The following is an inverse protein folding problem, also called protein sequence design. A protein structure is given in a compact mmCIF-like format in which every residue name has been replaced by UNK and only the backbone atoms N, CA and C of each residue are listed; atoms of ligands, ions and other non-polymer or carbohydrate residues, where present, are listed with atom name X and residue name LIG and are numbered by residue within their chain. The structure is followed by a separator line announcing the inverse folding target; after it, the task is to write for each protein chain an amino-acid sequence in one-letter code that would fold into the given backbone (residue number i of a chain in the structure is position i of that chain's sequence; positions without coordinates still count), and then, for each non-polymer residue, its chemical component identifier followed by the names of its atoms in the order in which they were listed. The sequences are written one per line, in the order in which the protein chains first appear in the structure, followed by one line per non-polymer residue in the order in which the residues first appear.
data_IF_708609951060
#
_entry.id   IF_708609951060
#
_cell.length_a   1.000
_cell.length_b   1.000
_cell.length_c   1.000
_cell.angle_alpha   90.00
_cell.angle_beta   90.00
_cell.angle_gamma   90.00
#
_symmetry.space_group_name_H-M   'P 1'
#
loop_
_entity.id
_entity.type
_entity.pdbx_description
1 polymer ?
#
# COMPACT_ATOMS: atom_id res chain seq x y z
N UNK A 1 12.30 3.89 15.42
CA UNK A 1 10.66 3.43 15.01
C UNK A 1 9.97 4.62 14.57
N UNK A 2 9.42 4.56 13.30
CA UNK A 2 8.59 5.42 12.47
C UNK A 2 7.64 5.88 13.10
N UNK A 3 7.41 6.83 13.54
CA UNK A 3 6.16 7.28 14.24
C UNK A 3 5.16 8.12 13.55
N UNK A 4 3.68 7.41 13.19
CA UNK A 4 2.69 8.17 12.77
C UNK A 4 2.32 9.62 12.85
N UNK A 5 2.37 10.40 12.07
CA UNK A 5 2.03 11.81 12.23
C UNK A 5 0.43 12.35 12.11
N UNK A 6 -0.43 12.24 13.22
CA UNK A 6 -2.01 12.62 13.03
C UNK A 6 -2.49 13.51 12.07
N UNK A 7 -1.58 15.08 12.41
CA UNK A 7 -2.08 15.76 11.21
C UNK A 7 -2.04 15.82 9.85
N UNK A 8 -1.41 13.99 9.53
CA UNK A 8 -1.79 14.06 7.83
C UNK A 8 -2.20 12.90 7.82
N UNK A 9 -3.25 12.73 9.10
CA UNK A 9 -4.10 11.49 8.69
C UNK A 9 -3.14 10.09 8.46
N UNK A 10 -1.71 9.97 8.81
CA UNK A 10 -1.20 8.20 8.50
C UNK A 10 -1.62 7.39 9.64
N UNK A 11 -1.93 6.23 8.68
CA UNK A 11 -2.62 5.25 9.84
C UNK A 11 -1.92 3.47 8.62
N UNK A 12 -0.88 3.51 9.23
CA UNK A 12 -0.23 2.22 8.78
C UNK A 12 -0.71 0.98 8.59
N UNK A 13 -0.30 0.30 7.15
CA UNK A 13 -1.08 -0.80 6.82
C UNK A 13 -0.03 -1.60 7.88
N UNK A 14 -0.85 -2.34 8.70
CA UNK A 14 0.59 -3.65 9.43
C UNK A 14 0.02 -5.33 9.52
N UNK A 15 -1.74 -4.94 8.84
CA UNK A 15 -2.19 -6.03 8.44
C UNK A 15 -1.80 -7.11 7.03
N UNK A 16 -0.89 -7.70 7.34
CA UNK A 16 -0.53 -8.65 5.85
C UNK A 16 -1.58 -9.02 4.63
N UNK A 17 -2.54 -9.46 6.43
CA UNK A 17 -3.91 -9.88 5.46
C UNK A 17 -5.10 -9.37 5.21
N UNK A 18 -4.72 -7.88 5.30
CA UNK A 18 -5.31 -7.02 4.41
C UNK A 18 -4.99 -6.85 3.43
N UNK A 19 -3.62 -6.35 3.58
CA UNK A 19 -2.82 -6.13 2.27
C UNK A 19 -2.72 -7.14 0.79
N UNK A 20 -3.12 -8.48 1.74
CA UNK A 20 -3.12 -9.12 0.53
C UNK A 20 -4.37 -9.28 -0.54
N UNK A 21 -5.43 -8.97 0.47
CA UNK A 21 -7.13 -8.69 -0.25
C UNK A 21 -6.97 -7.53 -1.06
N UNK A 22 -6.22 -6.20 -0.71
CA UNK A 22 -5.74 -5.33 -1.39
C UNK A 22 -5.38 -5.88 -2.69
N UNK A 23 -4.33 -6.27 -2.64
CA UNK A 23 -3.77 -7.25 -4.07
C UNK A 23 -4.32 -7.58 -4.91
N UNK A 24 -5.33 -8.66 -4.42
CA UNK A 24 -6.13 -9.57 -4.97
C UNK A 24 -7.30 -8.67 -5.78
N UNK A 25 -7.59 -7.46 -5.10
CA UNK A 25 -8.89 -6.83 -5.56
C UNK A 25 -8.56 -6.04 -6.58
N UNK A 26 -7.07 -5.57 -7.41
CA UNK A 26 -6.34 -4.91 -7.71
C UNK A 26 -6.82 -5.56 -9.71
N UNK A 27 -7.60 -5.23 -10.42
CA UNK A 27 -8.14 -5.52 -11.82
C UNK A 27 -6.22 -6.59 -12.09
N UNK A 28 -6.67 -7.19 -12.94
CA UNK A 28 -5.68 -7.57 -13.69
C UNK A 28 -4.43 -6.60 -15.07
N UNK A 29 -3.15 -6.71 -15.68
CA UNK A 29 -3.20 -6.43 -16.87
C UNK A 29 -3.23 -5.34 -16.42
N UNK A 30 -2.84 -3.98 -15.17
CA UNK A 30 -2.81 -2.99 -15.09
C UNK A 30 -1.33 -2.26 -15.27
N UNK A 31 -0.99 -1.77 -16.41
CA UNK A 31 0.50 -1.45 -16.98
C UNK A 31 1.29 -0.22 -15.97
N UNK A 32 -0.19 0.50 -15.70
CA UNK A 32 0.63 2.01 -14.83
C UNK A 32 -0.15 2.52 -13.42
N UNK A 33 0.28 2.28 -12.31
CA UNK A 33 -0.31 2.29 -10.98
C UNK A 33 0.12 3.60 -10.41
N UNK A 34 -1.14 4.33 -9.84
CA UNK A 34 -0.84 5.84 -9.41
C UNK A 34 -1.40 5.47 -7.42
N UNK A 35 -0.13 5.30 -6.80
CA UNK A 35 -0.41 4.81 -5.54
C UNK A 35 -0.14 6.54 -4.88
N UNK A 36 -1.58 6.88 -3.88
CA UNK A 36 -1.83 8.28 -3.48
C UNK A 36 -1.28 7.63 -2.18
N UNK A 37 -0.17 8.75 -0.83
CA UNK A 37 0.33 8.61 0.25
C UNK A 37 0.73 7.17 0.72
N UNK A 38 1.38 6.82 0.44
CA UNK A 38 1.83 5.50 0.47
C UNK A 38 3.10 5.14 1.65
N UNK A 39 3.25 5.96 2.80
CA UNK A 39 3.46 6.40 3.71
C UNK A 39 4.80 5.89 4.30
N UNK A 40 4.85 4.23 4.49
CA UNK A 40 5.94 2.91 4.92
C UNK A 40 6.36 2.53 3.60
N UNK A 41 5.30 2.50 2.74
CA UNK A 41 5.68 1.81 1.11
C UNK A 41 5.05 0.33 1.54
N UNK A 42 4.42 -0.23 2.50
CA UNK A 42 3.98 -1.31 2.86
C UNK A 42 3.71 -1.93 1.39
N UNK A 43 2.52 -1.22 0.85
CA UNK A 43 1.67 -1.10 -0.46
C UNK A 43 2.51 -0.95 -1.95
N UNK A 44 3.56 -0.02 -1.65
CA UNK A 44 4.56 0.02 -2.97
C UNK A 44 5.02 -1.09 -3.20
N UNK A 45 5.52 -1.83 -1.72
CA UNK A 45 6.23 -3.13 -1.76
C UNK A 45 5.51 -4.38 -2.26
N UNK A 46 4.09 -4.56 -2.38
CA UNK A 46 3.56 -5.57 -2.96
C UNK A 46 2.99 -4.71 -4.18
N UNK A 47 2.89 -3.89 -4.39
CA UNK A 47 2.70 -3.38 -5.87
C UNK A 47 3.51 -3.71 -6.88
N UNK A 48 5.26 -3.24 -6.45
CA UNK A 48 6.29 -3.87 -7.27
C UNK A 48 6.38 -5.34 -7.47
N UNK A 49 5.41 -6.44 -6.80
CA UNK A 49 5.82 -7.50 -7.34
C UNK A 49 4.80 -8.08 -8.46
N UNK A 50 3.65 -7.18 -8.51
CA UNK A 50 2.69 -7.50 -9.52
C UNK A 50 2.89 -6.67 -10.46
N UNK A 51 3.72 -5.61 -10.91
CA UNK A 51 3.46 -4.58 -11.41
C UNK A 51 4.44 -5.04 -12.61
#
# INVERSE_FOLDING_TARGET
MVKAKKQYGQNFLIDKSVLAKIIQAIPKEMNNIIEIGPGLGDLTQELLKIS
#
